data_IF_364880365118
#
_entry.id   IF_364880365118
#
_cell.length_a   1.000
_cell.length_b   1.000
_cell.length_c   1.000
_cell.angle_alpha   90.00
_cell.angle_beta   90.00
_cell.angle_gamma   90.00
#
_symmetry.space_group_name_H-M   'P 1'
#
loop_
_entity.id
_entity.type
_entity.pdbx_description
1 polymer ?
#
# COMPACT_ATOMS: atom_id res chain seq x y z
N UNK A 1 18.77 -6.01 3.87
CA UNK A 1 17.60 -5.86 3.28
C UNK A 1 15.58 -5.36 3.82
N UNK A 2 15.57 -4.72 4.12
CA UNK A 2 14.29 -3.99 4.82
C UNK A 2 12.82 -4.47 3.47
N UNK A 3 12.17 -4.87 3.34
CA UNK A 3 11.15 -4.37 2.56
C UNK A 3 10.35 -2.76 2.48
N UNK A 4 10.49 -1.93 1.80
CA UNK A 4 9.81 -0.88 2.06
C UNK A 4 8.63 -0.59 0.78
N UNK A 5 7.68 0.40 1.12
CA UNK A 5 6.81 0.42 0.02
C UNK A 5 6.55 2.04 -0.31
N UNK A 6 5.91 2.29 -1.35
CA UNK A 6 5.67 3.50 -2.04
C UNK A 6 4.08 3.83 -1.79
N UNK A 7 3.56 3.24 -0.45
CA UNK A 7 2.13 3.54 -0.82
C UNK A 7 1.99 5.11 -0.14
N UNK A 8 2.41 5.80 0.52
CA UNK A 8 2.42 7.44 0.94
C UNK A 8 2.18 7.81 -0.64
N UNK A 9 3.78 7.77 -1.32
CA UNK A 9 3.33 8.40 -2.10
C UNK A 9 2.48 8.17 -3.41
N UNK A 10 2.45 7.01 -4.36
CA UNK A 10 0.86 6.61 -4.44
C UNK A 10 -0.58 7.32 -4.14
N UNK A 11 -0.67 7.00 -2.74
CA UNK A 11 -1.90 7.72 -2.42
C UNK A 11 -2.25 9.66 -2.45
N UNK A 12 -0.71 10.14 -2.03
CA UNK A 12 -0.50 11.20 -2.06
C UNK A 12 -0.48 12.10 -3.42
N UNK A 13 -0.04 11.19 -4.68
CA UNK A 13 0.07 11.60 -5.90
C UNK A 13 -1.11 11.74 -6.79
N UNK A 14 -1.30 10.42 -6.79
CA UNK A 14 -2.59 9.61 -7.78
C UNK A 14 -3.86 9.75 -7.15
N UNK A 15 -4.15 9.72 -5.53
CA UNK A 15 -5.43 9.56 -5.22
C UNK A 15 -5.47 10.87 -4.85
N UNK A 16 -4.68 11.41 -3.94
CA UNK A 16 -5.05 12.76 -3.22
C UNK A 16 -6.19 12.54 -2.10
N UNK A 17 -5.92 11.27 -1.29
CA UNK A 17 -6.92 10.82 -0.62
C UNK A 17 -6.44 10.57 0.92
N UNK A 18 -6.48 10.97 2.03
CA UNK A 18 -6.53 10.57 2.98
C UNK A 18 -6.35 9.02 3.21
N UNK A 19 -5.25 8.78 4.47
CA UNK A 19 -5.28 7.60 5.33
C UNK A 19 -6.73 6.73 5.00
N UNK A 20 -7.61 7.00 5.51
CA UNK A 20 -8.98 6.60 5.93
C UNK A 20 -9.85 6.42 4.56
N UNK A 21 -10.22 7.18 3.75
CA UNK A 21 -10.80 6.71 2.32
C UNK A 21 -9.93 5.87 1.59
N UNK A 22 -8.69 6.25 1.61
CA UNK A 22 -8.00 5.13 0.89
C UNK A 22 -7.72 3.82 1.17
N UNK A 23 -7.97 3.12 2.38
CA UNK A 23 -7.61 2.11 2.95
C UNK A 23 -9.63 1.75 2.86
N UNK A 24 -10.71 2.60 2.43
CA UNK A 24 -12.00 2.04 2.17
C UNK A 24 -11.59 1.72 0.92
N UNK A 25 -11.24 2.75 -0.03
CA UNK A 25 -11.07 2.26 -1.54
C UNK A 25 -10.40 0.65 -2.15
N UNK A 26 -9.66 0.63 -0.77
CA UNK A 26 -8.53 -0.63 -1.11
C UNK A 26 -9.54 -1.67 -0.33
N UNK A 27 -10.56 -1.37 0.22
CA UNK A 27 -11.30 -2.19 1.06
C UNK A 27 -10.30 -3.28 1.58
N UNK A 28 -9.38 -2.56 3.00
CA UNK A 28 -8.97 -2.99 3.67
C UNK A 28 -9.44 -2.18 5.42
N UNK A 29 -8.63 -2.77 6.02
CA UNK A 29 -8.39 -1.57 7.84
C UNK A 29 -7.54 -0.32 7.52
N UNK A 30 -8.30 0.32 8.01
CA UNK A 30 -7.46 1.33 7.77
C UNK A 30 -6.02 1.68 9.01
N UNK A 31 -6.93 0.77 10.08
CA UNK A 31 -5.11 0.61 10.92
C UNK A 31 -3.70 -0.38 10.17
N UNK A 32 -4.23 -1.42 9.09
CA UNK A 32 -3.57 -2.48 8.50
C UNK A 32 -3.37 -1.20 7.82
N UNK A 33 -3.28 -0.68 7.13
CA UNK A 33 -3.44 0.82 6.47
C UNK A 33 -2.04 1.52 6.56
N UNK A 34 -2.44 1.98 7.73
CA UNK A 34 -1.65 2.76 8.68
C UNK A 34 -0.27 2.26 8.68
N UNK A 35 -0.28 1.33 9.29
CA UNK A 35 0.83 0.47 9.51
C UNK A 35 1.95 -0.15 8.20
N UNK A 36 1.24 -0.33 7.05
CA UNK A 36 2.33 -0.85 5.84
C UNK A 36 2.56 0.79 5.65
N UNK A 37 1.76 1.52 5.49
CA UNK A 37 2.72 3.30 4.95
C UNK A 37 3.51 3.15 6.15
N UNK A 38 3.98 3.33 7.15
CA UNK A 38 4.41 3.54 8.07
C UNK A 38 5.64 2.33 8.11
N UNK A 39 5.63 1.54 7.44
CA UNK A 39 6.89 0.23 7.84
C UNK A 39 6.78 -0.41 9.04
N UNK A 40 5.56 -0.84 9.82
CA UNK A 40 5.98 -1.34 10.79
C UNK A 40 5.55 -2.64 10.60
N UNK A 41 4.60 -3.49 9.54
CA UNK A 41 4.23 -4.51 8.90
C UNK A 41 4.10 -4.68 7.26
N UNK A 42 4.20 -5.40 6.66
CA UNK A 42 4.03 -5.83 5.90
C UNK A 42 2.78 -6.61 4.83
N UNK A 43 2.14 -6.44 4.10
CA UNK A 43 1.17 -7.32 3.69
C UNK A 43 1.60 -8.88 3.45
N UNK A 44 0.28 -9.86 3.52
CA UNK A 44 0.47 -10.99 2.99
C UNK A 44 0.93 -10.81 1.37
N UNK A 45 1.46 -12.09 0.50
CA UNK A 45 1.71 -11.85 -0.65
C UNK A 45 0.62 -11.57 -1.45
N UNK A 46 -0.65 -12.56 -1.33
CA UNK A 46 -1.90 -12.56 -1.93
C UNK A 46 -2.21 -11.03 -1.90
N UNK A 47 -2.59 -10.31 -0.61
CA UNK A 47 -3.14 -8.76 -0.22
C UNK A 47 -2.27 -8.26 -1.42
N UNK A 48 -0.16 -8.26 -1.05
CA UNK A 48 -0.01 -7.71 -1.98
C UNK A 48 -0.32 -7.74 -3.69
N UNK A 49 -0.51 -8.69 -3.90
CA UNK A 49 -0.94 -8.96 -5.30
C UNK A 49 -2.55 -8.35 -5.65
N UNK A 50 -3.23 -8.51 -4.75
CA UNK A 50 -4.39 -8.12 -4.75
C UNK A 50 -4.71 -6.68 -4.90
N UNK A 51 -3.85 -5.84 -4.02
CA UNK A 51 -3.67 -4.39 -4.16
C UNK A 51 -3.09 -3.67 -5.61
N UNK A 52 -1.52 -4.61 -5.48
CA UNK A 52 -1.06 -3.99 -6.93
C UNK A 52 -2.22 -3.66 -8.26
N UNK A 53 -3.04 -5.28 -8.11
CA UNK A 53 -3.98 -5.40 -9.42
C UNK A 53 -5.39 -3.97 -8.75
N UNK A 54 -5.59 -3.45 -7.98
CA UNK A 54 -6.70 -2.65 -7.91
C UNK A 54 -6.12 -1.02 -8.05
N UNK A 55 -4.69 -1.01 -8.02
CA UNK A 55 -3.74 0.33 -7.86
C UNK A 55 -3.23 0.64 -9.78
N UNK A 56 -3.57 -0.94 -10.09
CA UNK A 56 -2.92 -0.42 -11.60
C UNK A 56 -1.66 -1.08 -11.97
N UNK A 57 -0.80 -1.32 -10.92
CA UNK A 57 0.41 -1.74 -10.65
C UNK A 57 1.27 -2.70 -10.25
N UNK A 58 2.05 -3.10 -10.80
CA UNK A 58 3.06 -3.82 -10.13
C UNK A 58 3.25 -3.99 -9.13
N UNK A 59 3.76 -5.21 -8.05
CA UNK A 59 3.95 -5.11 -7.04
C UNK A 59 5.47 -5.06 -6.38
N UNK A 60 6.20 -4.82 -7.31
CA UNK A 60 7.97 -4.21 -7.17
C UNK A 60 7.67 -2.95 -7.28
N UNK A 61 6.95 -2.43 -7.81
CA UNK A 61 6.44 -0.80 -8.29
C UNK A 61 5.96 -0.03 -6.77
N UNK A 62 5.12 -1.36 -6.05
CA UNK A 62 4.64 -0.55 -4.88
C UNK A 62 5.47 -0.87 -3.44
N UNK A 63 6.05 -2.10 -3.17
CA UNK A 63 7.16 -3.02 -2.38
C UNK A 63 8.37 -3.22 -3.19
N UNK A 64 9.73 -2.45 -2.60
CA UNK A 64 10.98 -3.25 -3.12
C UNK A 64 11.92 -3.43 -1.77
N UNK A 65 12.77 -3.85 -1.91
CA UNK A 65 13.76 -4.44 -1.33
C UNK A 65 15.13 -3.70 -1.08
N UNK A 66 15.22 -3.00 -0.09
CA UNK A 66 16.55 -1.78 0.07
C UNK A 66 17.12 -2.58 1.33
#
# INVERSE_FOLDING_TARGET
>A
MALKNRLKEIRMTEYMLGQKEFAKMLKIANTTYCQWESGICNPKLELAFTIAKKLNKKTDEIWYLE
#
